data_IF_638276747302
#
_entry.id   IF_638276747302
#
_cell.length_a   1.000
_cell.length_b   1.000
_cell.length_c   1.000
_cell.angle_alpha   90.00
_cell.angle_beta   90.00
_cell.angle_gamma   90.00
#
_symmetry.space_group_name_H-M   'P 1'
#
loop_
_entity.id
_entity.type
_entity.pdbx_description
1 polymer ?
#
# COMPACT_ATOMS: atom_id res chain seq x y z
N UNK A 1 9.13 -21.10 -5.74
CA UNK A 1 8.03 -20.35 -6.05
C UNK A 1 7.68 -19.10 -5.16
N UNK A 2 7.68 -17.87 -5.52
CA UNK A 2 7.59 -17.08 -4.78
C UNK A 2 6.08 -17.10 -5.10
N UNK A 3 5.09 -16.75 -4.41
CA UNK A 3 4.15 -16.16 -4.09
C UNK A 3 3.86 -14.09 -4.60
N UNK A 4 4.06 -14.13 -5.96
CA UNK A 4 4.23 -12.60 -6.06
C UNK A 4 2.57 -12.05 -6.09
N UNK A 5 1.88 -11.17 -4.87
CA UNK A 5 0.49 -10.58 -5.33
C UNK A 5 0.69 -8.73 -4.84
N UNK A 6 0.18 -8.38 -5.82
CA UNK A 6 0.38 -6.97 -5.65
C UNK A 6 -0.99 -6.34 -5.16
N UNK A 7 -1.18 -5.66 -4.20
CA UNK A 7 -2.17 -4.19 -4.09
C UNK A 7 -1.54 -2.95 -4.69
N UNK A 8 -2.25 -2.90 -6.10
CA UNK A 8 -1.76 -2.34 -7.31
C UNK A 8 -1.90 -0.85 -6.91
N UNK A 9 -1.07 0.44 -6.83
CA UNK A 9 -1.31 1.81 -6.58
C UNK A 9 -2.72 2.15 -6.30
N UNK A 10 -2.71 2.83 -5.64
CA UNK A 10 -4.04 3.38 -4.74
C UNK A 10 -4.17 4.83 -3.86
N UNK A 11 -5.39 5.49 -4.09
CA UNK A 11 -5.27 6.48 -2.67
C UNK A 11 -6.45 6.19 -1.84
N UNK A 12 -6.62 7.24 -0.94
CA UNK A 12 -7.77 7.50 0.34
C UNK A 12 -7.93 8.95 0.45
N UNK A 13 -8.82 9.44 -0.63
CA UNK A 13 -8.90 10.71 -0.14
C UNK A 13 -9.46 11.33 1.09
N UNK A 14 -10.09 10.57 1.79
CA UNK A 14 -10.40 10.97 2.77
C UNK A 14 -10.15 10.24 3.98
N UNK A 15 -8.66 9.31 4.34
CA UNK A 15 -8.20 9.03 5.02
C UNK A 15 -6.72 8.45 4.78
N UNK A 16 -6.19 8.55 6.42
CA UNK A 16 -4.66 8.03 6.92
C UNK A 16 -4.53 6.56 6.69
N UNK A 17 -4.29 6.20 6.14
CA UNK A 17 -4.31 4.24 6.52
C UNK A 17 -2.75 4.10 7.82
N UNK A 18 -3.18 3.03 8.39
CA UNK A 18 -2.08 2.79 9.04
C UNK A 18 -2.39 0.87 9.09
N UNK A 19 -0.85 0.38 8.65
CA UNK A 19 -0.92 -0.92 7.74
C UNK A 19 -0.11 -1.93 9.33
N UNK A 20 -0.22 -2.95 9.71
CA UNK A 20 0.47 -3.37 10.40
C UNK A 20 -0.03 -5.05 10.09
N UNK A 21 1.39 -5.68 9.95
CA UNK A 21 1.91 -7.09 8.93
C UNK A 21 1.70 -8.21 9.84
N UNK A 22 0.60 -9.07 10.20
CA UNK A 22 0.52 -10.27 10.74
C UNK A 22 1.33 -11.48 10.02
N UNK A 23 1.73 -11.11 9.05
CA UNK A 23 2.21 -12.65 8.66
C UNK A 23 3.18 -12.17 7.54
N UNK A 24 4.48 -12.50 7.05
CA UNK A 24 4.76 -12.70 5.91
C UNK A 24 5.86 -11.14 5.42
N UNK A 25 6.30 -11.49 4.55
CA UNK A 25 7.27 -9.64 4.16
C UNK A 25 6.75 -9.01 2.62
N UNK A 26 6.36 -7.68 3.45
CA UNK A 26 5.50 -6.90 1.89
C UNK A 26 6.54 -5.91 2.10
N UNK A 27 6.53 -5.47 0.76
CA UNK A 27 6.98 -3.98 0.54
C UNK A 27 5.96 -3.10 0.42
N UNK A 28 6.20 -1.88 1.05
CA UNK A 28 5.35 -1.23 1.10
C UNK A 28 5.81 0.34 0.42
N UNK A 29 5.32 1.34 0.04
CA UNK A 29 5.80 2.38 -0.38
C UNK A 29 4.37 3.59 -0.83
N UNK A 30 4.70 5.16 -0.79
CA UNK A 30 4.44 5.84 -1.39
C UNK A 30 4.95 6.79 -1.86
N UNK A 31 4.44 8.17 -2.50
CA UNK A 31 4.86 8.80 -2.99
C UNK A 31 4.56 9.99 -2.48
N UNK A 32 5.47 11.06 -2.04
CA UNK A 32 5.17 12.26 -1.47
C UNK A 32 4.40 13.27 -2.82
N UNK A 33 4.00 14.58 -2.34
CA UNK A 33 2.92 15.55 -2.97
C UNK A 33 3.98 15.83 -4.25
N UNK A 34 3.75 16.77 -4.99
CA UNK A 34 4.30 18.24 -6.15
C UNK A 34 5.19 18.95 -4.56
N UNK A 35 6.08 19.57 -5.14
CA UNK A 35 7.13 19.41 -5.95
C UNK A 35 8.01 17.92 -6.22
N UNK A 36 8.48 17.42 -5.39
CA UNK A 36 9.28 16.04 -5.17
C UNK A 36 8.73 15.19 -5.93
N UNK A 37 7.26 14.30 -5.84
CA UNK A 37 6.82 13.39 -5.78
C UNK A 37 7.84 12.08 -5.53
N UNK A 38 8.86 11.97 -4.57
CA UNK A 38 9.69 10.92 -3.95
C UNK A 38 8.72 10.37 -3.44
N UNK A 39 9.37 8.66 -4.15
CA UNK A 39 8.92 7.58 -3.78
C UNK A 39 9.51 7.47 -2.43
N UNK A 40 8.88 6.78 -1.50
CA UNK A 40 9.17 6.52 -0.15
C UNK A 40 8.74 5.00 -0.10
N UNK A 41 9.48 4.13 0.40
CA UNK A 41 9.67 2.84 -0.01
C UNK A 41 10.36 1.53 1.62
N UNK A 42 9.32 1.09 2.30
CA UNK A 42 10.65 -0.23 3.30
C UNK A 42 9.69 -1.19 2.97
N UNK A 43 10.78 -2.66 3.11
CA UNK A 43 10.12 -3.99 3.27
C UNK A 43 9.73 -3.92 4.81
N UNK A 44 8.33 -4.23 5.13
CA UNK A 44 7.64 -4.74 6.48
C UNK A 44 7.85 -5.93 6.76
N UNK A 45 8.25 -6.65 8.04
CA UNK A 45 8.22 -8.10 8.72
C UNK A 45 7.01 -8.08 9.14
N UNK A 46 6.60 -9.52 9.58
CA UNK A 46 5.58 -9.46 10.94
C UNK A 46 5.81 -8.77 11.83
N UNK A 47 4.76 -7.93 12.53
CA UNK A 47 4.88 -7.03 13.36
C UNK A 47 5.07 -5.51 13.19
N UNK A 48 5.82 -5.43 11.93
CA UNK A 48 6.13 -3.94 12.16
C UNK A 48 4.76 -3.36 11.41
N UNK A 49 4.90 -1.93 11.55
CA UNK A 49 3.66 -0.92 11.13
C UNK A 49 4.69 -0.05 10.24
N UNK A 50 3.42 0.51 9.59
CA UNK A 50 3.70 1.48 8.36
C UNK A 50 2.42 2.45 7.97
N UNK A 51 2.66 3.49 8.27
CA UNK A 51 1.39 4.80 7.60
C UNK A 51 1.40 5.64 6.55
N UNK A 52 0.63 5.13 5.92
CA UNK A 52 0.10 5.91 4.63
C UNK A 52 -0.95 7.33 4.68
N UNK A 53 0.20 8.43 4.56
CA UNK A 53 -0.58 9.68 4.91
C UNK A 53 -1.64 10.17 4.33
N UNK A 54 -2.74 10.18 4.55
CA UNK A 54 -4.05 10.90 3.36
C UNK A 54 -3.82 11.55 2.28
N UNK A 55 -4.41 10.59 1.14
CA UNK A 55 -4.34 11.21 -0.40
C UNK A 55 -3.47 11.05 -1.32
N UNK A 56 -2.38 10.47 -0.32
CA UNK A 56 -0.83 10.10 -0.85
C UNK A 56 -1.11 8.51 -1.78
N UNK A 57 -0.79 8.27 -2.94
CA UNK A 57 -0.61 7.49 -3.86
C UNK A 57 0.04 6.63 -3.10
N UNK A 58 0.39 5.37 -3.26
CA UNK A 58 0.63 4.23 -2.42
C UNK A 58 0.24 2.85 -2.33
N UNK A 59 1.28 1.71 -2.45
CA UNK A 59 1.05 0.38 -2.91
C UNK A 59 1.38 -0.85 -1.83
N UNK A 60 1.46 -2.21 -1.69
CA UNK A 60 1.91 -2.81 -1.04
C UNK A 60 2.43 -4.13 -2.09
N UNK A 61 3.84 -4.69 -1.66
CA UNK A 61 3.80 -5.80 -2.67
C UNK A 61 4.21 -6.88 -2.03
N UNK A 62 3.81 -8.35 -1.64
CA UNK A 62 4.39 -9.57 -1.33
C UNK A 62 5.91 -9.89 -1.89
N UNK A 63 6.81 -9.47 -1.33
CA UNK A 63 8.11 -10.19 -1.75
C UNK A 63 8.87 -11.64 -1.25
N UNK A 64 7.92 -11.75 -0.16
CA UNK A 64 8.56 -13.24 0.43
C UNK A 64 8.00 -14.46 -0.41
N UNK A 65 8.23 -15.54 0.15
CA UNK A 65 8.21 -16.71 -0.66
C UNK A 65 6.62 -17.34 -0.19
N UNK A 66 6.18 -17.19 0.33
CA UNK A 66 4.93 -17.40 1.59
C UNK A 66 3.81 -16.34 1.57
N UNK A 67 2.86 -16.80 1.41
CA UNK A 67 1.51 -16.04 1.38
C UNK A 67 1.73 -14.72 2.96
N UNK A 68 1.11 -13.75 2.46
CA UNK A 68 1.42 -12.30 3.36
C UNK A 68 0.04 -11.77 3.76
N UNK A 69 -0.23 -11.45 5.05
CA UNK A 69 -1.08 -10.82 5.79
C UNK A 69 -0.87 -9.80 6.47
N UNK A 70 -1.99 -8.64 6.71
CA UNK A 70 -1.89 -7.30 6.85
C UNK A 70 -3.51 -6.92 7.93
N UNK A 71 -3.53 -6.41 8.91
CA UNK A 71 -4.64 -5.12 9.19
C UNK A 71 -4.39 -3.88 8.79
N UNK A 72 -5.35 -3.32 7.91
CA UNK A 72 -5.27 -1.56 8.04
C UNK A 72 -6.41 -1.09 8.27
N UNK A 73 -6.28 -0.13 9.10
CA UNK A 73 -7.10 0.58 10.12
C UNK A 73 -7.25 2.48 9.39
N UNK A 74 -8.26 2.54 8.72
CA UNK A 74 -8.49 3.76 8.20
C UNK A 74 -8.53 5.24 9.58
N UNK A 75 -8.13 6.19 9.25
CA UNK A 75 -9.37 7.32 9.84
C UNK A 75 -10.45 7.79 9.83
N UNK A 76 -10.92 7.38 9.31
CA UNK A 76 -12.33 7.72 8.23
C UNK A 76 -13.40 6.26 8.40
N UNK A 77 -14.45 6.47 8.89
CA UNK A 77 -15.77 5.39 8.55
C UNK A 77 -16.37 5.41 7.06
N UNK A 78 -15.73 6.15 6.03
CA UNK A 78 -15.30 6.03 4.66
C UNK A 78 -14.25 6.62 3.81
N UNK A 79 -13.57 5.86 3.62
CA UNK A 79 -12.49 6.25 2.91
C UNK A 79 -12.06 6.59 2.07
N UNK A 80 -13.02 6.65 1.20
CA UNK A 80 -13.01 6.07 -0.71
C UNK A 80 -11.17 5.38 -0.67
N UNK A 81 -11.70 4.50 -2.04
CA UNK A 81 -10.17 4.20 -2.67
C UNK A 81 -10.29 4.21 -3.93
N UNK A 82 -9.97 4.73 -4.60
CA UNK A 82 -9.54 4.78 -6.12
C UNK A 82 -7.59 4.62 -6.45
N UNK A 83 -8.13 3.55 -7.28
CA UNK A 83 -7.18 2.86 -8.41
C UNK A 83 -6.30 3.90 -9.24
N UNK A 84 -5.11 3.90 -8.87
CA UNK A 84 -4.53 4.77 -9.89
C UNK A 84 -3.98 4.09 -11.09
N UNK A 85 -4.27 4.20 -12.62
CA UNK A 85 -4.21 3.73 -13.65
C UNK A 85 -5.10 2.46 -13.98
N UNK A 86 -6.10 1.81 -14.19
CA UNK A 86 -7.12 1.20 -14.35
C UNK A 86 -7.57 1.22 -16.16
N UNK A 87 -7.32 3.04 -16.64
CA UNK A 87 -7.16 2.57 -18.29
C UNK A 87 -5.79 2.36 -18.65
N UNK A 88 -5.75 1.20 -18.97
CA UNK A 88 -5.26 0.44 -19.88
C UNK A 88 -4.57 -1.03 -19.65
N UNK A 89 -5.84 -1.87 -20.03
CA UNK A 89 -5.30 -2.91 -20.77
C UNK A 89 -7.13 -3.70 -21.19
N UNK A 90 -7.01 -3.14 -22.58
CA UNK A 90 -8.17 -3.43 -23.08
C UNK A 90 -7.77 -3.90 -24.87
N UNK A 91 -6.90 -4.36 -24.54
CA UNK A 91 -6.47 -5.51 -25.61
C UNK A 91 -6.30 -6.61 -25.99
#
# INVERSE_FOLDING_TARGET
>A
MHIVGINPPHTHLRATEILTVLEGSLQVGFVTSNPENRLITKTLQKSDVFVFPVGLVHFQCNVGKWNAAVIAALSSQNPEKSIVNQHQSSF
#
